data_IF_722103448019
#
_entry.id   IF_722103448019
#
_cell.length_a   1.000
_cell.length_b   1.000
_cell.length_c   1.000
_cell.angle_alpha   90.00
_cell.angle_beta   90.00
_cell.angle_gamma   90.00
#
_symmetry.space_group_name_H-M   'P 1'
#
loop_
_entity.id
_entity.type
_entity.pdbx_description
1 polymer ?
#
# COMPACT_ATOMS: atom_id res chain seq x y z
N UNK A 1 -31.53 38.91 10.00
CA UNK A 1 -30.08 37.91 10.68
C UNK A 1 -29.76 37.11 9.80
N UNK A 2 -28.71 36.52 8.86
CA UNK A 2 -28.99 35.58 7.98
C UNK A 2 -27.81 34.73 9.42
N UNK A 3 -27.85 33.54 9.20
CA UNK A 3 -27.10 32.69 10.18
C UNK A 3 -26.42 31.44 9.49
N UNK A 4 -25.03 31.03 9.34
CA UNK A 4 -24.75 30.30 8.99
C UNK A 4 -24.64 29.30 9.96
N UNK A 5 -25.80 28.22 9.75
CA UNK A 5 -25.22 27.05 10.50
C UNK A 5 -25.09 25.90 9.95
N UNK A 6 -24.07 25.19 10.54
CA UNK A 6 -23.77 23.83 9.93
C UNK A 6 -22.80 23.71 9.17
N UNK A 7 -21.86 24.29 9.22
CA UNK A 7 -20.36 24.51 8.43
C UNK A 7 -19.85 22.90 9.12
N UNK A 8 -19.44 21.95 8.81
CA UNK A 8 -18.75 20.90 8.88
C UNK A 8 -16.98 21.36 8.09
N UNK A 9 -16.78 21.59 8.44
CA UNK A 9 -14.99 21.20 8.07
C UNK A 9 -14.27 20.56 8.12
N UNK A 10 -14.51 19.13 7.18
CA UNK A 10 -14.13 18.04 7.32
C UNK A 10 -12.53 18.29 6.90
N UNK A 11 -11.58 18.34 7.71
CA UNK A 11 -9.88 17.95 6.92
C UNK A 11 -9.69 16.92 6.86
N UNK A 12 -10.01 16.55 5.49
CA UNK A 12 -9.93 15.67 4.99
C UNK A 12 -8.49 14.80 4.65
N UNK A 13 -7.80 14.47 5.70
CA UNK A 13 -6.56 14.30 5.58
C UNK A 13 -6.34 13.24 4.52
N UNK A 14 -5.61 13.40 3.16
CA UNK A 14 -5.48 12.20 2.07
C UNK A 14 -3.74 11.45 2.77
N UNK A 15 -3.85 10.18 2.11
CA UNK A 15 -2.63 9.61 2.10
C UNK A 15 -2.24 8.85 0.52
N UNK A 16 -1.41 9.72 -0.27
CA UNK A 16 -1.26 9.34 -1.46
C UNK A 16 0.13 7.93 -1.49
N UNK A 17 -0.25 7.07 -1.80
CA UNK A 17 0.88 5.47 -1.91
C UNK A 17 1.11 5.07 -3.30
N UNK A 18 2.63 5.62 -3.69
CA UNK A 18 2.95 5.00 -4.93
C UNK A 18 3.90 3.79 -4.59
N UNK A 19 3.49 2.48 -5.26
CA UNK A 19 3.89 1.01 -5.35
C UNK A 19 4.99 1.09 -6.68
N UNK A 20 6.16 1.32 -6.37
CA UNK A 20 7.48 1.16 -7.55
C UNK A 20 7.57 0.07 -7.73
N UNK A 21 7.89 -0.98 -7.47
CA UNK A 21 8.70 -2.39 -7.63
C UNK A 21 8.93 -3.68 -6.73
N UNK A 22 9.10 -4.28 -6.80
CA UNK A 22 9.76 -5.15 -5.55
C UNK A 22 10.76 -6.10 -6.40
N UNK A 23 11.90 -6.09 -5.13
CA UNK A 23 12.81 -7.25 -6.25
C UNK A 23 13.24 -8.32 -4.99
N UNK A 24 14.27 -9.19 -6.05
CA UNK A 24 14.10 -10.32 -4.81
C UNK A 24 13.24 -11.51 -4.31
N UNK A 25 11.63 -11.66 -4.87
CA UNK A 25 10.55 -11.79 -4.10
C UNK A 25 11.03 -13.65 -4.22
N UNK A 26 10.82 -14.22 -3.17
CA UNK A 26 10.80 -15.95 -3.09
C UNK A 26 9.63 -16.05 -4.39
N UNK A 27 10.30 -17.19 -5.05
CA UNK A 27 9.46 -17.77 -6.15
C UNK A 27 8.39 -18.86 -5.11
N UNK A 28 7.51 -18.66 -5.97
CA UNK A 28 6.05 -18.84 -5.52
C UNK A 28 4.80 -19.65 -5.95
N UNK A 29 5.28 -19.73 -7.69
CA UNK A 29 4.27 -20.14 -8.49
C UNK A 29 4.90 -21.55 -9.63
N UNK A 30 4.39 -21.90 -10.25
CA UNK A 30 4.50 -22.85 -11.46
C UNK A 30 5.75 -22.24 -12.33
N UNK A 31 6.60 -23.22 -12.36
CA UNK A 31 7.97 -22.48 -12.77
C UNK A 31 9.26 -21.50 -12.61
N UNK A 32 8.95 -22.09 -11.08
CA UNK A 32 9.49 -21.31 -10.08
C UNK A 32 9.60 -19.41 -10.35
N UNK A 33 8.23 -19.08 -10.98
CA UNK A 33 8.01 -17.67 -10.96
C UNK A 33 6.42 -17.68 -10.51
N UNK A 34 6.43 -16.15 -9.76
CA UNK A 34 5.77 -15.39 -9.33
C UNK A 34 4.85 -14.62 -9.99
N UNK A 35 3.57 -14.69 -10.17
CA UNK A 35 3.01 -13.38 -10.82
C UNK A 35 2.32 -12.51 -9.34
N UNK A 36 3.31 -11.60 -8.89
CA UNK A 36 3.03 -10.78 -7.98
C UNK A 36 2.03 -9.37 -7.93
N UNK A 37 1.20 -9.08 -6.82
CA UNK A 37 0.57 -7.48 -7.22
C UNK A 37 0.49 -7.54 -5.54
N UNK A 38 0.25 -6.09 -5.08
CA UNK A 38 0.51 -5.46 -4.03
C UNK A 38 -1.33 -4.87 -3.52
N UNK A 39 -1.52 -5.32 -2.48
CA UNK A 39 -2.76 -4.87 -1.73
C UNK A 39 -2.30 -4.17 -0.50
N UNK A 40 -2.96 -2.74 -0.68
CA UNK A 40 -2.37 -1.78 0.15
C UNK A 40 -3.60 -1.26 0.92
N UNK A 41 -3.52 -1.77 2.31
CA UNK A 41 -4.66 -1.31 3.50
C UNK A 41 -4.11 0.36 4.24
N UNK A 42 -5.33 0.77 4.42
CA UNK A 42 -5.78 2.05 5.24
C UNK A 42 -6.61 1.81 6.22
N UNK A 43 -6.78 1.48 7.48
CA UNK A 43 -7.88 1.06 8.26
C UNK A 43 -9.00 -0.13 7.78
N UNK A 44 -10.18 0.79 6.86
CA UNK A 44 -10.98 -0.09 6.23
C UNK A 44 -10.55 0.37 4.42
N UNK A 45 -9.92 0.80 4.03
CA UNK A 45 -10.04 1.18 2.42
C UNK A 45 -8.64 0.21 2.14
N UNK A 46 -8.91 -0.88 0.98
CA UNK A 46 -7.99 -1.34 0.36
C UNK A 46 -8.00 -1.12 -1.39
N UNK A 47 -6.79 -0.92 -1.45
CA UNK A 47 -6.58 -1.03 -3.14
C UNK A 47 -5.74 -2.29 -3.58
N UNK A 48 -5.52 -2.43 -5.09
CA UNK A 48 -4.90 -3.67 -5.54
C UNK A 48 -4.23 -3.09 -6.59
N UNK A 49 -2.84 -3.50 -6.76
CA UNK A 49 -2.31 -3.47 -8.14
C UNK A 49 -2.73 -3.97 -9.29
N UNK A 50 -2.00 -3.75 -10.10
CA UNK A 50 -1.82 -4.71 -11.19
C UNK A 50 -0.95 -5.97 -10.94
N UNK A 51 -1.48 -7.19 -11.46
CA UNK A 51 -0.91 -8.03 -11.50
C UNK A 51 0.07 -8.56 -12.89
N UNK A 52 1.65 -8.33 -11.66
CA UNK A 52 2.86 -8.53 -12.93
C UNK A 52 3.00 -9.68 -13.39
N UNK A 53 3.41 -10.53 -14.28
CA UNK A 53 2.65 -11.93 -14.62
C UNK A 53 4.45 -12.77 -14.53
N UNK A 54 5.07 -13.68 -13.78
CA UNK A 54 6.10 -14.46 -14.03
C UNK A 54 7.02 -13.75 -13.45
N UNK A 55 7.05 -12.80 -12.25
CA UNK A 55 8.50 -11.61 -12.13
C UNK A 55 8.96 -12.16 -10.35
N UNK A 56 9.81 -12.01 -10.08
CA UNK A 56 10.35 -11.45 -8.96
C UNK A 56 10.90 -10.64 -8.85
N UNK A 57 10.93 -10.12 -9.68
CA UNK A 57 11.37 -8.36 -9.63
C UNK A 57 10.02 -7.36 -10.62
N UNK A 58 8.79 -7.31 -9.77
CA UNK A 58 8.02 -6.54 -10.76
C UNK A 58 7.87 -5.11 -10.62
N UNK A 59 7.52 -4.14 -11.43
CA UNK A 59 7.48 -3.31 -11.61
C UNK A 59 6.20 -2.76 -11.75
N UNK A 60 5.62 -2.38 -10.98
CA UNK A 60 4.28 -1.56 -10.73
C UNK A 60 3.45 -0.36 -11.32
N UNK A 61 4.52 0.57 -10.94
CA UNK A 61 4.73 2.09 -10.93
C UNK A 61 3.12 2.81 -10.92
N UNK A 62 2.54 2.19 -10.25
CA UNK A 62 0.80 2.35 -9.37
C UNK A 62 0.84 2.96 -8.50
N UNK A 63 -0.29 3.72 -8.39
CA UNK A 63 -0.46 4.58 -7.41
C UNK A 63 -1.91 4.84 -6.63
N UNK A 64 -2.00 5.00 -5.57
CA UNK A 64 -3.80 5.53 -4.81
C UNK A 64 -3.73 6.50 -3.89
N UNK A 65 -4.86 6.85 -3.49
CA UNK A 65 -4.91 8.34 -2.36
C UNK A 65 -5.98 7.18 -1.74
N UNK A 66 -5.67 7.48 -0.20
CA UNK A 66 -6.72 6.92 1.14
C UNK A 66 -6.65 8.05 1.36
N UNK A 67 -7.70 7.76 2.39
CA UNK A 67 -8.25 8.93 3.48
C UNK A 67 -7.92 8.38 4.50
N UNK A 68 -7.57 8.94 5.16
CA UNK A 68 -6.61 8.41 6.43
C UNK A 68 -7.81 9.48 7.44
N UNK A 69 -8.73 8.44 8.50
CA UNK A 69 -9.00 8.74 9.64
C UNK A 69 -8.57 8.86 10.75
N UNK A 70 -9.12 9.47 11.92
CA UNK A 70 -8.34 9.37 13.14
C UNK A 70 -8.17 8.40 13.69
N UNK A 71 -8.76 7.28 13.53
CA UNK A 71 -7.99 5.69 14.28
C UNK A 71 -7.39 5.01 13.15
N UNK A 72 -6.82 5.21 12.65
CA UNK A 72 -6.00 4.49 11.17
C UNK A 72 -4.20 4.86 11.53
N UNK A 73 -3.76 4.45 12.30
CA UNK A 73 -2.34 4.18 13.00
C UNK A 73 -1.35 3.84 12.36
N UNK A 74 -1.99 3.00 11.15
CA UNK A 74 -0.59 2.20 9.92
C UNK A 74 -0.83 2.03 8.87
N UNK A 75 -0.31 2.35 7.62
CA UNK A 75 -0.35 2.07 6.37
C UNK A 75 0.65 0.27 6.14
N UNK A 76 -0.57 -0.95 5.54
CA UNK A 76 -0.28 -1.86 5.62
C UNK A 76 -0.03 -2.65 3.90
N UNK A 77 1.26 -2.91 3.32
CA UNK A 77 1.52 -3.11 2.31
C UNK A 77 1.35 -4.80 2.03
N UNK A 78 0.90 -5.18 1.25
CA UNK A 78 1.00 -6.82 1.63
C UNK A 78 1.47 -7.44 -0.34
N UNK A 79 2.69 -8.21 -0.51
CA UNK A 79 2.76 -8.84 -1.63
C UNK A 79 1.90 -10.08 -1.80
N UNK A 80 1.58 -10.26 -2.83
CA UNK A 80 0.67 -11.32 -2.75
C UNK A 80 0.79 -12.01 -4.37
N UNK A 81 1.20 -13.29 -4.22
CA UNK A 81 1.12 -14.34 -5.75
C UNK A 81 -0.60 -14.96 -6.02
N UNK A 82 -0.93 -13.83 -7.17
CA UNK A 82 -1.89 -14.38 -8.13
C UNK A 82 -2.01 -16.12 -8.31
N UNK A 83 -2.84 -17.25 -7.86
CA UNK A 83 -2.64 -18.39 -8.72
C UNK A 83 -4.23 -18.58 -8.52
N UNK A 84 -4.78 -19.61 -9.37
CA UNK A 84 -5.89 -20.09 -9.57
C UNK A 84 -6.94 -20.38 -8.83
N UNK A 85 -6.22 -20.82 -7.94
CA UNK A 85 -7.06 -20.99 -6.10
C UNK A 85 -7.04 -20.76 -5.07
N UNK A 86 -5.36 -20.02 -5.08
CA UNK A 86 -5.73 -19.68 -4.00
C UNK A 86 -4.46 -17.96 -3.87
N UNK A 87 -4.80 -16.72 -3.47
CA UNK A 87 -3.41 -16.09 -3.18
C UNK A 87 -2.33 -16.67 -2.38
N UNK A 88 -1.27 -16.55 -2.83
CA UNK A 88 0.11 -17.01 -1.91
C UNK A 88 0.50 -16.08 -1.17
N UNK A 89 0.87 -15.33 -0.07
CA UNK A 89 1.67 -14.68 0.59
C UNK A 89 3.36 -14.66 0.41
N UNK A 90 3.98 -13.55 -0.31
CA UNK A 90 5.38 -13.05 -0.50
C UNK A 90 5.95 -12.56 0.32
N UNK A 91 4.98 -11.75 1.14
CA UNK A 91 5.57 -10.55 2.24
C UNK A 91 4.83 -9.36 2.64
N UNK A 92 5.14 -8.85 3.78
CA UNK A 92 4.47 -7.77 3.80
C UNK A 92 5.42 -6.56 4.90
N UNK A 93 4.92 -5.00 4.44
CA UNK A 93 5.53 -4.10 4.97
C UNK A 93 4.29 -3.54 6.03
N UNK A 94 4.60 -3.21 7.23
CA UNK A 94 3.69 -2.11 7.65
C UNK A 94 4.77 -0.84 8.09
N UNK A 95 3.87 0.40 7.67
CA UNK A 95 4.31 1.68 8.46
C UNK A 95 3.81 2.21 9.00
N UNK A 96 3.87 2.70 9.83
CA UNK A 96 3.34 3.50 11.12
C UNK A 96 2.87 4.81 10.43
N UNK A 97 1.61 5.63 10.65
CA UNK A 97 1.72 6.81 10.07
C UNK A 97 2.41 8.14 10.35
N UNK A 98 2.61 7.54 12.04
CA UNK A 98 3.37 8.75 12.89
C UNK A 98 4.91 9.02 12.26
N UNK A 99 5.31 7.81 11.50
CA UNK A 99 6.72 8.41 11.04
C UNK A 99 6.51 8.93 9.61
N UNK A 100 5.58 8.68 9.09
CA UNK A 100 5.41 10.06 8.08
C UNK A 100 5.46 10.67 8.54
N UNK A 101 4.55 11.11 8.98
CA UNK A 101 3.56 12.24 9.79
C UNK A 101 5.12 13.49 10.71
N UNK A 102 6.09 12.66 11.20
CA UNK A 102 7.61 12.82 11.57
C UNK A 102 8.33 13.61 10.50
N UNK A 103 8.38 12.65 9.21
CA UNK A 103 9.47 12.68 8.08
C UNK A 103 9.06 13.89 7.71
N UNK A 104 10.43 14.55 7.04
CA UNK A 104 10.48 15.87 6.56
C UNK A 104 9.53 15.63 5.37
N UNK A 105 8.74 17.03 5.08
CA UNK A 105 7.54 17.24 3.74
C UNK A 105 6.39 16.32 4.54
N UNK A 106 6.69 15.68 5.58
CA UNK A 106 5.59 14.18 5.69
C UNK A 106 5.81 13.09 4.81
N UNK A 107 6.53 12.86 4.47
CA UNK A 107 6.90 12.03 2.76
C UNK A 107 8.55 11.12 3.57
N UNK A 108 8.03 10.01 3.17
CA UNK A 108 9.45 8.70 2.98
C UNK A 108 9.12 8.28 1.94
N UNK A 109 8.98 9.06 0.95
CA UNK A 109 9.56 8.84 -0.79
C UNK A 109 11.22 8.74 -0.71
N UNK A 110 10.92 7.36 -2.16
CA UNK A 110 12.66 6.62 -2.16
C UNK A 110 13.06 5.97 -1.24
N UNK A 111 12.63 5.77 0.03
CA UNK A 111 12.95 4.68 0.91
C UNK A 111 12.57 2.96 0.50
N UNK A 112 13.49 2.45 0.99
CA UNK A 112 12.98 0.77 0.49
C UNK A 112 12.54 0.16 1.97
N UNK A 113 11.95 -0.41 1.91
CA UNK A 113 11.04 -1.14 2.71
C UNK A 113 11.51 -2.47 2.69
N UNK A 114 12.14 -3.60 3.72
CA UNK A 114 12.09 -4.80 3.53
C UNK A 114 10.87 -5.20 4.12
N UNK A 115 10.45 -7.06 3.48
CA UNK A 115 9.51 -7.69 3.08
C UNK A 115 9.84 -8.22 4.62
N UNK A 116 8.70 -8.30 5.73
CA UNK A 116 8.75 -9.26 6.75
C UNK A 116 8.02 -10.79 6.03
N UNK A 117 8.35 -11.74 6.11
CA UNK A 117 7.79 -13.26 5.62
C UNK A 117 7.23 -14.17 6.87
#
# INVERSE_FOLDING_TARGET
>A
MTSMDNIDLIDKKSCRVVVHRARNLKPRGKDSKSSPFVTICLGKEKFATSVIEKSQNPEWNEHCELIVRPRDSKLELTVLHQDFFLERFLGKVKIPLMEVEAAPKRSIRGQAHPLSC
#
